data_IF_555758226811
#
_entry.id   IF_555758226811
#
_cell.length_a   1.000
_cell.length_b   1.000
_cell.length_c   1.000
_cell.angle_alpha   90.00
_cell.angle_beta   90.00
_cell.angle_gamma   90.00
#
_symmetry.space_group_name_H-M   'P 1'
#
loop_
_entity.id
_entity.type
_entity.pdbx_description
1 polymer ?
#
# COMPACT_ATOMS: atom_id res chain seq x y z
N UNK A 1 2.13 2.85 23.67
CA UNK A 1 3.11 3.48 24.25
C UNK A 1 4.19 3.23 23.37
N UNK A 2 4.74 2.96 21.97
CA UNK A 2 5.61 2.99 21.50
C UNK A 2 5.10 3.57 20.01
N UNK A 3 5.42 4.89 19.72
CA UNK A 3 5.14 5.58 18.16
C UNK A 3 6.08 6.43 18.51
N UNK A 4 7.17 6.95 18.34
CA UNK A 4 8.04 7.78 18.57
C UNK A 4 7.61 9.04 17.67
N UNK A 5 7.80 8.38 16.65
CA UNK A 5 7.31 8.78 15.27
C UNK A 5 6.16 10.01 15.67
N UNK A 6 4.94 9.02 15.91
CA UNK A 6 3.34 10.26 16.06
C UNK A 6 3.80 11.03 17.57
N UNK A 7 4.17 10.70 19.00
CA UNK A 7 4.93 11.83 19.42
C UNK A 7 5.71 12.66 19.26
N UNK A 8 6.82 12.43 18.48
CA UNK A 8 7.04 13.70 18.11
C UNK A 8 6.55 14.54 16.95
N UNK A 9 6.13 14.12 16.07
CA UNK A 9 4.92 14.97 15.33
C UNK A 9 4.44 15.94 15.93
N UNK A 10 3.55 15.26 16.76
CA UNK A 10 2.38 15.62 17.50
C UNK A 10 3.36 16.96 18.37
N UNK A 11 4.03 16.86 19.49
CA UNK A 11 4.75 17.86 19.74
C UNK A 11 5.32 19.25 18.38
N UNK A 12 6.05 18.46 17.29
CA UNK A 12 6.07 19.57 16.60
C UNK A 12 5.29 20.32 16.65
N UNK A 13 4.17 20.12 15.91
CA UNK A 13 2.46 20.77 15.78
C UNK A 13 2.60 21.57 16.87
N UNK A 14 2.53 21.13 17.83
CA UNK A 14 1.36 22.23 19.00
C UNK A 14 2.83 23.06 18.87
N UNK A 15 4.48 22.87 19.18
CA UNK A 15 5.26 23.96 18.95
C UNK A 15 4.81 25.05 18.18
N UNK A 16 5.04 24.66 16.75
CA UNK A 16 4.44 25.78 16.14
C UNK A 16 3.46 26.18 15.85
N UNK A 17 1.85 25.75 16.13
CA UNK A 17 0.90 26.06 15.67
C UNK A 17 0.58 26.51 17.41
N UNK A 18 0.82 26.26 18.94
CA UNK A 18 0.39 26.29 19.90
C UNK A 18 -0.47 25.61 19.93
N UNK A 19 -1.13 24.56 18.96
CA UNK A 19 -2.73 23.59 19.51
C UNK A 19 -2.51 22.57 19.07
N UNK A 20 -3.23 21.61 19.87
CA UNK A 20 -2.63 20.22 19.87
C UNK A 20 -3.46 19.53 18.42
N UNK A 21 -2.40 18.71 17.99
CA UNK A 21 -2.71 17.63 16.95
C UNK A 21 -4.41 17.04 16.58
N UNK A 22 -4.59 16.63 17.95
CA UNK A 22 -6.18 16.38 18.52
C UNK A 22 -7.38 17.38 17.86
N UNK A 23 -7.12 18.64 18.21
CA UNK A 23 -8.07 19.48 17.98
C UNK A 23 -7.95 20.13 16.67
N UNK A 24 -7.12 20.04 15.63
CA UNK A 24 -6.79 20.35 14.52
C UNK A 24 -7.48 19.09 13.53
N UNK A 25 -7.88 18.32 14.03
CA UNK A 25 -8.42 16.95 13.71
C UNK A 25 -10.00 17.45 13.59
N UNK A 26 -10.59 17.99 12.82
CA UNK A 26 -11.75 18.29 11.76
C UNK A 26 -11.34 17.91 10.07
N UNK A 27 -11.46 16.63 10.01
CA UNK A 27 -11.54 16.47 8.03
C UNK A 27 -12.50 17.02 7.71
N UNK A 28 -11.97 18.09 7.32
CA UNK A 28 -13.00 18.36 6.21
C UNK A 28 -13.12 17.85 4.81
N UNK A 29 -14.18 17.24 5.09
CA UNK A 29 -14.81 15.97 4.16
C UNK A 29 -14.91 16.73 3.34
N UNK A 30 -14.79 16.80 1.61
CA UNK A 30 -14.39 17.16 0.31
C UNK A 30 -15.89 18.10 0.16
N UNK A 31 -16.07 18.60 -0.48
CA UNK A 31 -17.43 19.28 -0.73
C UNK A 31 -17.74 18.58 -2.21
N UNK A 32 -17.25 17.54 -2.55
CA UNK A 32 -17.87 16.59 -3.72
C UNK A 32 -17.77 15.61 -3.55
N UNK A 33 -19.03 14.78 -4.45
CA UNK A 33 -19.80 13.73 -3.84
C UNK A 33 -18.36 12.82 -4.20
N UNK A 34 -18.09 11.34 -3.23
CA UNK A 34 -16.80 10.40 -3.53
C UNK A 34 -17.77 9.23 -3.75
N UNK A 35 -17.23 8.57 -4.12
CA UNK A 35 -17.32 6.84 -4.51
C UNK A 35 -16.37 6.38 -4.46
N UNK A 36 -15.92 5.67 -3.32
CA UNK A 36 -15.24 4.81 -2.92
C UNK A 36 -15.38 2.95 -3.89
N UNK A 37 -14.66 2.46 -4.49
CA UNK A 37 -14.85 1.01 -5.08
C UNK A 37 -13.19 -0.12 -4.21
N UNK A 38 -13.98 -0.56 -3.91
CA UNK A 38 -12.84 -2.14 -3.07
C UNK A 38 -12.96 -3.09 -4.19
N UNK A 39 -11.64 -3.46 -4.44
CA UNK A 39 -11.89 -5.03 -4.85
C UNK A 39 -11.18 -5.89 -3.82
N UNK A 40 -11.60 -6.98 -3.45
CA UNK A 40 -11.41 -8.19 -2.70
C UNK A 40 -11.22 -9.10 -3.76
N UNK A 41 -10.17 -10.31 -2.68
CA UNK A 41 -10.75 -11.66 -3.52
C UNK A 41 -10.58 -12.67 -2.10
N UNK A 42 -10.46 -14.25 -2.34
CA UNK A 42 -10.19 -14.71 -1.36
C UNK A 42 -8.80 -14.86 -1.06
N UNK A 43 -8.68 -14.76 0.30
CA UNK A 43 -6.96 -14.66 1.34
C UNK A 43 -6.13 -15.79 0.11
N UNK A 44 -6.20 -16.68 0.26
CA UNK A 44 -5.71 -18.09 -0.66
C UNK A 44 -5.25 -17.50 -1.95
N UNK A 45 -5.59 -16.84 -2.98
CA UNK A 45 -6.52 -16.43 -3.96
C UNK A 45 -4.85 -15.42 -4.13
N UNK A 46 -5.23 -14.53 -3.01
CA UNK A 46 -4.25 -12.96 -3.40
C UNK A 46 -2.58 -13.74 -2.54
N UNK A 47 -2.68 -14.41 -1.53
CA UNK A 47 -1.30 -15.07 -1.45
C UNK A 47 -0.33 -15.64 -2.45
N UNK A 48 -1.51 -16.80 -3.71
CA UNK A 48 -0.73 -17.43 -4.56
C UNK A 48 -0.39 -15.81 -5.74
N UNK A 49 -0.88 -15.17 -5.57
CA UNK A 49 -0.62 -13.67 -6.68
C UNK A 49 0.21 -13.19 -5.45
N UNK A 50 0.09 -12.89 -4.51
CA UNK A 50 1.74 -12.10 -4.23
C UNK A 50 2.97 -12.94 -4.22
N UNK A 51 2.91 -14.14 -4.38
CA UNK A 51 4.29 -14.93 -4.41
C UNK A 51 4.75 -14.78 -6.19
N UNK A 52 3.89 -15.43 -7.22
CA UNK A 52 3.65 -15.42 -8.20
C UNK A 52 4.16 -13.89 -8.85
N UNK A 53 3.90 -12.73 -8.41
CA UNK A 53 4.01 -11.74 -8.62
C UNK A 53 5.79 -11.31 -8.35
N UNK A 54 6.18 -11.74 -7.10
CA UNK A 54 7.59 -11.22 -6.73
C UNK A 54 8.22 -12.06 -7.36
N UNK A 55 8.08 -13.33 -7.96
CA UNK A 55 8.91 -14.18 -8.62
C UNK A 55 9.05 -13.65 -10.05
N UNK A 56 7.77 -12.62 -10.72
CA UNK A 56 7.71 -12.38 -12.06
C UNK A 56 9.01 -10.96 -11.89
N UNK A 57 8.63 -10.59 -10.47
CA UNK A 57 9.30 -9.12 -10.59
C UNK A 57 11.33 -9.21 -10.79
N UNK A 58 11.75 -10.61 -10.07
CA UNK A 58 13.15 -10.56 -9.87
C UNK A 58 13.37 -11.35 -11.40
N UNK A 59 12.54 -11.99 -12.11
CA UNK A 59 12.20 -12.11 -13.59
C UNK A 59 12.90 -11.61 -14.47
N UNK A 60 11.83 -9.98 -14.10
CA UNK A 60 12.21 -8.80 -15.06
C UNK A 60 13.57 -7.64 -14.84
N UNK A 61 14.09 -8.44 -13.35
CA UNK A 61 15.37 -7.95 -13.33
C UNK A 61 14.87 -7.18 -12.54
N UNK A 62 14.57 -7.09 -11.31
CA UNK A 62 14.17 -6.61 -10.18
C UNK A 62 15.77 -5.71 -9.31
N UNK A 63 16.67 -7.34 -9.22
CA UNK A 63 17.98 -7.14 -8.52
C UNK A 63 18.79 -6.18 -9.43
N UNK A 64 18.84 -6.27 -10.92
CA UNK A 64 19.46 -5.28 -11.49
C UNK A 64 19.16 -3.50 -11.27
N UNK A 65 18.02 -3.75 -10.96
CA UNK A 65 17.49 -2.31 -11.32
C UNK A 65 17.66 -1.54 -9.34
N UNK A 66 17.83 -2.46 -8.26
CA UNK A 66 18.33 -2.31 -7.49
C UNK A 66 19.40 -1.70 -7.32
N UNK A 67 20.63 -2.05 -7.63
CA UNK A 67 21.74 -2.46 -7.80
C UNK A 67 22.33 -0.83 -8.50
N UNK A 68 21.35 -0.92 -9.62
CA UNK A 68 21.67 0.46 -10.56
C UNK A 68 21.20 1.55 -9.99
N UNK A 69 20.24 1.51 -9.01
CA UNK A 69 19.79 2.58 -8.47
C UNK A 69 20.77 2.74 -6.86
N UNK A 70 21.08 2.01 -6.66
CA UNK A 70 21.92 1.76 -4.93
C UNK A 70 23.23 2.75 -5.60
N UNK A 71 23.69 2.36 -6.95
CA UNK A 71 25.14 3.29 -7.81
C UNK A 71 25.10 4.14 -8.14
N UNK A 72 23.78 5.00 -8.79
CA UNK A 72 23.49 6.28 -9.01
C UNK A 72 22.72 7.26 -7.90
N UNK A 73 22.44 6.78 -6.86
CA UNK A 73 21.82 7.77 -5.85
C UNK A 73 21.63 7.76 -4.69
N UNK A 74 22.96 5.87 -4.48
CA UNK A 74 23.33 5.42 -3.10
C UNK A 74 22.59 5.08 -1.76
N UNK A 75 22.90 4.07 -1.30
CA UNK A 75 21.92 3.44 -0.29
C UNK A 75 21.03 3.79 0.58
N UNK A 76 21.05 4.87 0.76
CA UNK A 76 20.33 5.85 1.76
C UNK A 76 19.05 6.31 1.42
N UNK A 77 18.98 5.90 -0.02
CA UNK A 77 17.71 6.23 -1.12
C UNK A 77 16.27 5.70 -0.57
N UNK A 78 15.22 6.75 -0.10
CA UNK A 78 14.00 6.35 0.80
C UNK A 78 12.90 5.39 -0.33
N UNK A 79 13.33 5.37 -1.55
CA UNK A 79 12.83 4.17 -2.32
C UNK A 79 13.29 2.76 -1.87
N UNK A 80 14.78 2.80 -1.28
CA UNK A 80 15.56 1.36 -1.09
C UNK A 80 14.61 0.87 0.30
N UNK A 81 14.07 1.64 0.91
CA UNK A 81 13.32 1.06 1.79
C UNK A 81 11.89 0.20 2.22
N UNK A 82 11.31 0.59 0.59
CA UNK A 82 9.91 0.09 0.29
C UNK A 82 10.01 -1.85 0.26
N UNK A 83 9.33 -2.12 -0.16
CA UNK A 83 9.04 -3.58 -0.13
C UNK A 83 9.25 -4.21 -1.39
N UNK A 84 10.25 -5.23 -1.52
CA UNK A 84 11.02 -5.61 -2.48
C UNK A 84 12.40 -5.23 -2.82
N UNK A 85 12.36 -3.51 -2.94
CA UNK A 85 13.71 -3.18 -2.27
C UNK A 85 14.59 -3.45 -1.47
N UNK A 86 13.96 -3.07 -0.31
CA UNK A 86 14.59 -3.26 0.99
C UNK A 86 15.33 -4.72 0.96
N UNK A 87 14.38 -5.57 0.77
CA UNK A 87 15.39 -7.11 0.99
C UNK A 87 15.87 -7.26 0.05
N UNK A 88 16.05 -7.33 -1.73
CA UNK A 88 17.09 -7.01 -2.48
C UNK A 88 18.08 -6.24 -1.94
N UNK A 89 18.36 -4.94 -1.50
CA UNK A 89 19.08 -4.19 -0.76
C UNK A 89 19.76 -4.99 0.07
N UNK A 90 19.08 -6.00 1.21
CA UNK A 90 20.18 -6.43 2.02
C UNK A 90 20.49 -7.80 0.93
N UNK A 91 20.05 -8.15 0.16
CA UNK A 91 21.05 -9.31 -0.64
C UNK A 91 21.92 -8.49 -1.39
N UNK A 92 21.77 -7.93 -1.55
CA UNK A 92 23.36 -7.02 -2.27
C UNK A 92 24.35 -6.48 -1.63
N UNK A 93 23.76 -6.54 -0.07
CA UNK A 93 24.65 -6.36 1.08
C UNK A 93 25.60 -7.24 1.32
N UNK A 94 24.80 -8.13 1.26
CA UNK A 94 25.57 -10.30 1.52
C UNK A 94 24.99 -10.71 3.00
N UNK A 95 23.88 -9.71 3.25
CA UNK A 95 22.86 -10.02 4.81
C UNK A 95 22.27 -10.97 4.25
N UNK A 96 21.66 -11.55 3.30
CA UNK A 96 20.76 -12.75 2.90
C UNK A 96 21.26 -13.19 1.58
N UNK A 97 20.40 -14.66 1.35
CA UNK A 97 20.90 -15.31 -0.08
C UNK A 97 19.66 -14.49 -0.55
N UNK A 98 19.55 -14.49 -2.33
CA UNK A 98 18.69 -14.47 -2.96
C UNK A 98 17.45 -14.68 -2.38
N UNK A 99 17.36 -16.39 -2.50
CA UNK A 99 16.11 -17.11 -1.91
C UNK A 99 15.29 -16.46 -0.85
N UNK A 100 16.48 -16.25 0.20
CA UNK A 100 15.73 -15.28 1.86
C UNK A 100 14.95 -14.19 1.25
N UNK A 101 15.67 -13.43 0.13
CA UNK A 101 14.91 -12.30 0.28
C UNK A 101 13.74 -12.30 -0.62
N UNK A 102 13.58 -12.92 -1.16
CA UNK A 102 12.46 -13.25 -2.31
C UNK A 102 11.01 -13.85 -1.24
N UNK A 103 11.43 -14.76 -0.42
CA UNK A 103 10.78 -15.40 0.50
C UNK A 103 10.04 -14.27 1.63
N UNK A 104 10.95 -13.47 2.15
CA UNK A 104 10.75 -12.06 3.05
C UNK A 104 9.99 -11.05 2.71
N UNK A 105 10.21 -10.91 0.70
CA UNK A 105 9.62 -9.64 0.21
C UNK A 105 7.88 -10.36 0.19
N UNK A 106 8.02 -11.79 -0.53
CA UNK A 106 6.53 -12.38 -0.29
C UNK A 106 5.64 -12.09 1.45
N UNK A 107 6.68 -12.51 2.00
CA UNK A 107 5.96 -12.60 3.63
C UNK A 107 5.70 -11.08 3.92
N UNK A 108 6.70 -10.10 3.99
CA UNK A 108 6.22 -8.51 4.01
C UNK A 108 4.86 -7.93 3.37
N UNK A 109 4.98 -8.21 2.37
CA UNK A 109 4.08 -7.95 0.93
C UNK A 109 2.71 -8.72 1.39
N UNK A 110 2.56 -9.99 1.60
CA UNK A 110 1.25 -10.42 2.77
C UNK A 110 0.97 -9.51 4.01
N UNK A 111 1.57 -9.34 4.83
CA UNK A 111 1.49 -8.47 5.93
C UNK A 111 1.10 -7.23 5.76
N UNK A 112 1.39 -6.43 4.46
CA UNK A 112 1.33 -5.18 3.89
C UNK A 112 -0.29 -5.08 3.77
N UNK A 113 -0.38 -6.33 2.78
CA UNK A 113 -1.96 -6.47 2.27
C UNK A 113 -3.05 -6.94 3.22
N UNK A 114 -2.52 -7.88 4.06
CA UNK A 114 -3.54 -8.12 5.26
C UNK A 114 -3.87 -6.57 6.18
N UNK A 115 -2.78 -5.99 6.56
CA UNK A 115 -2.75 -4.19 6.77
C UNK A 115 -3.91 -3.47 6.17
N UNK A 116 -3.58 -3.33 4.83
CA UNK A 116 -4.64 -2.75 3.58
C UNK A 116 -5.67 -3.33 4.27
N UNK A 117 -6.25 -4.33 4.25
CA UNK A 117 -7.80 -5.67 3.87
C UNK A 117 -8.07 -4.48 5.67
N UNK A 118 -7.55 -5.02 6.68
CA UNK A 118 -8.35 -4.40 7.92
C UNK A 118 -7.97 -2.76 8.37
N UNK A 119 -7.36 -2.00 7.46
CA UNK A 119 -7.34 -0.67 7.03
C UNK A 119 -8.56 -0.42 6.37
N UNK A 120 -8.99 -0.70 5.22
CA UNK A 120 -10.44 -0.65 4.53
C UNK A 120 -11.65 -1.33 4.95
N UNK A 121 -11.40 -1.89 5.41
CA UNK A 121 -12.73 -3.08 6.46
C UNK A 121 -13.07 -1.45 7.57
N UNK A 122 -13.02 -0.96 8.07
CA UNK A 122 -12.90 -0.02 8.94
C UNK A 122 -13.91 1.41 8.17
N UNK A 123 -13.88 0.85 6.61
CA UNK A 123 -14.80 2.10 6.41
C UNK A 123 -15.65 1.32 5.30
N UNK A 124 -16.82 1.95 6.04
CA UNK A 124 -18.20 1.46 5.68
C UNK A 124 -18.84 1.92 4.32
N UNK A 125 -18.01 3.15 3.47
CA UNK A 125 -18.90 3.58 2.60
C UNK A 125 -18.19 3.24 1.49
N UNK A 126 -17.33 1.92 1.27
CA UNK A 126 -16.25 1.51 0.82
C UNK A 126 -17.51 0.17 -0.25
N UNK A 127 -17.95 0.25 -1.60
CA UNK A 127 -18.83 -0.62 -1.95
C UNK A 127 -17.52 -1.67 -2.44
N UNK A 128 -17.54 -2.45 -2.35
CA UNK A 128 -16.26 -4.31 -2.00
C UNK A 128 -16.78 -5.26 -3.73
N UNK A 129 -16.10 -5.21 -4.37
CA UNK A 129 -16.05 -6.30 -5.70
C UNK A 129 -15.16 -7.45 -5.49
N UNK A 130 -15.71 -8.57 -5.62
CA UNK A 130 -14.74 -9.46 -6.02
C UNK A 130 -14.15 -9.61 -7.56
N UNK A 131 -13.12 -9.44 -6.82
CA UNK A 131 -11.44 -9.45 -8.25
C UNK A 131 -11.32 -10.66 -9.01
N UNK A 132 -11.98 -11.40 -8.94
CA UNK A 132 -11.89 -12.77 -9.52
C UNK A 132 -13.43 -13.04 -10.24
N UNK A 133 -14.20 -11.75 -10.53
CA UNK A 133 -15.70 -11.69 -10.84
C UNK A 133 -15.25 -11.65 -12.34
N UNK A 134 -16.34 -12.43 -13.37
CA UNK A 134 -15.80 -12.17 -14.77
C UNK A 134 -16.43 -10.93 -15.26
N UNK A 135 -17.75 -10.74 -14.43
CA UNK A 135 -18.49 -9.36 -14.60
C UNK A 135 -18.13 -8.34 -14.18
N UNK A 136 -17.11 -8.08 -13.08
CA UNK A 136 -16.03 -7.25 -12.53
C UNK A 136 -16.60 -6.08 -12.99
N UNK A 137 -16.27 -5.58 -14.54
CA UNK A 137 -15.81 -4.57 -14.98
C UNK A 137 -17.30 -3.53 -15.47
N UNK A 138 -18.40 -4.78 -15.70
CA UNK A 138 -19.79 -4.51 -16.09
C UNK A 138 -20.44 -3.91 -14.76
N UNK A 139 -20.02 -4.56 -13.66
CA UNK A 139 -20.72 -4.26 -12.22
C UNK A 139 -20.51 -3.33 -12.27
N UNK A 140 -19.18 -2.68 -11.74
CA UNK A 140 -18.05 -1.66 -11.25
C UNK A 140 -18.68 -0.52 -12.59
N UNK A 141 -19.09 -0.60 -13.61
CA UNK A 141 -19.13 0.32 -14.43
C UNK A 141 -20.55 1.06 -14.55
N UNK A 142 -21.40 -0.10 -14.20
CA UNK A 142 -22.74 0.11 -13.67
C UNK A 142 -22.97 0.93 -12.24
N UNK A 143 -22.35 0.71 -11.61
CA UNK A 143 -22.44 1.33 -9.97
C UNK A 143 -21.50 3.10 -10.65
N UNK A 144 -20.86 3.31 -11.47
CA UNK A 144 -20.29 4.69 -11.18
C UNK A 144 -21.08 5.09 -12.33
N UNK A 145 -21.89 4.81 -13.43
CA UNK A 145 -22.96 5.74 -14.00
C UNK A 145 -24.55 6.04 -13.18
N UNK A 146 -24.33 5.06 -12.18
CA UNK A 146 -25.73 5.46 -10.83
C UNK A 146 -25.14 6.49 -10.51
N UNK A 147 -23.82 5.74 -10.04
CA UNK A 147 -23.49 7.30 -9.16
C UNK A 147 -22.89 8.71 -9.50
N UNK A 148 -22.72 9.11 -11.03
CA UNK A 148 -22.82 10.26 -11.70
C UNK A 148 -23.90 10.77 -12.02
N UNK A 149 -25.26 10.00 -12.70
CA UNK A 149 -26.28 10.63 -12.25
C UNK A 149 -27.08 10.73 -10.96
N UNK A 150 -27.00 10.49 -10.10
CA UNK A 150 -26.96 10.91 -9.28
C UNK A 150 -26.48 12.23 -8.70
N UNK A 151 -25.19 12.29 -9.03
CA UNK A 151 -24.42 13.92 -8.30
C UNK A 151 -25.04 14.88 -9.85
N UNK A 152 -25.58 14.38 -11.06
CA UNK A 152 -25.95 15.41 -11.64
C UNK A 152 -27.23 16.00 -11.48
N UNK A 153 -27.66 15.81 -10.45
CA UNK A 153 -28.83 16.25 -10.59
C UNK A 153 -28.84 17.16 -9.25
#
# INVERSE_FOLDING_TARGET
>A
LNDQYRTLRALEVFYVTGIPISAQQGENQPNYPILQIGLDCEVETLERRIASRVQQMIELGLVKEVEDLCHKYGQDLPLLSTLGYAEIKQYLAGDLNLPEAIALTVTHTRQFAKRQRTWFNKNQQIVWFDNTSPDLTEKVWGLVQEFVARCSR
#
